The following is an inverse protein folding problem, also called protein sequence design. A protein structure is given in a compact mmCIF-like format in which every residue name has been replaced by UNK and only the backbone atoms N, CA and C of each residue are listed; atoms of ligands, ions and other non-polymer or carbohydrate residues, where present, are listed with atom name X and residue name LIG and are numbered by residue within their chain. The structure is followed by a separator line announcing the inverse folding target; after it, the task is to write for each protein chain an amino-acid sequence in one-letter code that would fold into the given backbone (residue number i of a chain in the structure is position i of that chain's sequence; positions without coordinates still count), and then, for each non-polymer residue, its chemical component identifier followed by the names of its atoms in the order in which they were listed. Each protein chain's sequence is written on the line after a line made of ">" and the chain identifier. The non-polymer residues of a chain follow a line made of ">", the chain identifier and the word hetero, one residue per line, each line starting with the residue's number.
data_IF_322889360731
#
_entry.id   IF_322889360731
#
_cell.length_a   1.000
_cell.length_b   1.000
_cell.length_c   1.000
_cell.angle_alpha   90.00
_cell.angle_beta   90.00
_cell.angle_gamma   90.00
#
_symmetry.space_group_name_H-M   'P 1'
#
loop_
_entity.id
_entity.type
_entity.pdbx_description
1 polymer ?
#
# COMPACT_ATOMS: atom_id res chain seq x y z
N UNK A 1 -17.76 -16.42 3.92
CA UNK A 1 -16.58 -17.42 4.51
C UNK A 1 -16.77 -18.07 5.55
N UNK A 2 -16.91 -19.82 4.76
CA UNK A 2 -16.80 -21.00 6.30
C UNK A 2 -15.55 -20.88 7.27
N UNK A 3 -15.76 -21.72 8.34
CA UNK A 3 -14.72 -21.92 9.24
C UNK A 3 -13.67 -22.35 8.86
N UNK A 4 -13.37 -23.06 7.96
CA UNK A 4 -12.15 -23.52 7.17
C UNK A 4 -11.40 -22.28 5.94
N UNK A 5 -12.33 -21.55 5.65
CA UNK A 5 -11.28 -20.99 4.77
C UNK A 5 -10.83 -19.79 5.70
N UNK A 6 -11.56 -19.29 6.70
CA UNK A 6 -11.23 -18.35 7.79
C UNK A 6 -9.76 -19.16 8.81
N UNK A 7 -9.24 -20.45 8.55
CA UNK A 7 -8.34 -20.86 9.39
C UNK A 7 -6.95 -20.81 8.33
N UNK A 8 -7.68 -21.17 7.01
CA UNK A 8 -6.45 -20.89 5.92
C UNK A 8 -6.24 -19.62 5.66
N UNK A 9 -6.63 -18.43 6.01
CA UNK A 9 -6.52 -17.23 6.21
C UNK A 9 -5.71 -16.18 7.30
N UNK A 10 -5.04 -17.30 8.41
CA UNK A 10 -4.42 -17.61 9.29
C UNK A 10 -3.74 -17.85 9.13
N UNK A 11 -3.11 -19.02 8.10
CA UNK A 11 -2.27 -19.29 7.83
C UNK A 11 -1.96 -20.68 7.82
N UNK A 12 -2.85 -21.47 8.06
CA UNK A 12 -2.84 -23.16 8.19
C UNK A 12 -3.36 -23.74 6.94
N UNK A 13 -2.75 -24.90 6.46
CA UNK A 13 -2.86 -25.89 5.04
C UNK A 13 -4.48 -25.75 5.04
N UNK A 14 -5.04 -26.75 4.02
CA UNK A 14 -6.03 -27.52 4.19
C UNK A 14 -6.36 -28.37 5.30
N UNK A 15 -5.11 -28.97 5.18
CA UNK A 15 -4.66 -30.46 6.28
C UNK A 15 -4.88 -30.07 7.13
N UNK A 16 -3.89 -29.31 8.09
CA UNK A 16 -4.35 -28.61 9.36
C UNK A 16 -5.69 -28.01 9.81
N UNK A 17 -6.29 -27.26 8.82
CA UNK A 17 -7.26 -27.12 8.63
C UNK A 17 -8.41 -27.82 9.35
N UNK A 18 -8.00 -29.26 8.57
CA UNK A 18 -9.27 -30.34 8.86
C UNK A 18 -9.02 -30.83 9.78
N UNK A 19 -7.72 -31.20 10.43
CA UNK A 19 -7.06 -31.56 11.45
C UNK A 19 -7.39 -30.90 13.10
N UNK A 20 -7.69 -29.50 12.85
CA UNK A 20 -7.84 -28.51 13.95
C UNK A 20 -9.37 -28.69 13.91
N UNK A 21 -9.99 -28.48 12.75
CA UNK A 21 -11.76 -28.56 13.30
C UNK A 21 -12.18 -30.11 13.62
N UNK A 22 -11.32 -31.63 13.31
CA UNK A 22 -11.29 -32.85 13.68
C UNK A 22 -11.08 -32.55 15.09
N UNK A 23 -10.02 -32.04 15.68
CA UNK A 23 -9.86 -31.92 17.29
C UNK A 23 -10.66 -31.23 17.85
N UNK A 24 -11.25 -30.20 17.36
CA UNK A 24 -12.10 -28.95 18.68
C UNK A 24 -13.60 -29.91 18.23
N UNK A 25 -14.03 -30.63 17.38
CA UNK A 25 -15.22 -31.23 17.73
C UNK A 25 -14.98 -32.84 18.51
N UNK A 26 -13.81 -33.48 18.41
CA UNK A 26 -13.58 -34.36 19.71
C UNK A 26 -13.09 -33.97 20.87
N UNK A 27 -13.29 -32.68 21.18
CA UNK A 27 -12.40 -32.38 22.56
C UNK A 27 -10.84 -32.52 23.23
N UNK A 28 -9.87 -33.54 21.90
CA UNK A 28 -8.79 -33.92 22.48
C UNK A 28 -8.92 -35.45 21.76
N UNK A 29 -7.58 -35.58 21.52
CA UNK A 29 -7.43 -37.08 20.81
C UNK A 29 -5.93 -36.94 20.95
N UNK A 30 -5.52 -38.57 20.60
CA UNK A 30 -4.42 -38.99 20.67
C UNK A 30 -4.02 -39.20 19.09
N UNK A 31 -2.86 -38.74 18.78
CA UNK A 31 -2.75 -38.80 17.16
C UNK A 31 -3.17 -39.84 16.35
N UNK A 32 -3.15 -41.17 16.82
CA UNK A 32 -3.24 -41.91 16.29
C UNK A 32 -4.76 -42.52 16.46
N UNK A 33 -5.53 -41.94 17.46
CA UNK A 33 -7.19 -41.88 17.42
C UNK A 33 -7.91 -41.09 16.27
N UNK A 34 -6.89 -39.52 16.03
CA UNK A 34 -7.21 -38.71 15.04
C UNK A 34 -7.44 -39.03 13.82
N UNK A 35 -5.92 -39.80 13.26
CA UNK A 35 -5.03 -40.06 12.04
C UNK A 35 -6.61 -41.55 11.58
N UNK A 36 -6.71 -42.35 12.38
CA UNK A 36 -8.10 -43.17 11.93
C UNK A 36 -9.14 -42.53 11.94
N UNK A 37 -9.93 -41.64 12.42
CA UNK A 37 -10.84 -40.87 12.43
C UNK A 37 -10.78 -39.84 11.34
N UNK A 38 -9.95 -39.21 10.79
CA UNK A 38 -9.79 -38.22 9.22
C UNK A 38 -8.91 -39.21 8.46
N UNK A 39 -8.48 -40.51 8.28
CA UNK A 39 -8.64 -41.31 7.18
C UNK A 39 -7.22 -41.12 6.75
N UNK A 40 -6.10 -40.62 7.47
CA UNK A 40 -4.61 -40.29 7.31
C UNK A 40 -3.74 -40.76 8.04
N UNK A 41 -2.41 -40.92 7.37
CA UNK A 41 -1.31 -42.15 8.14
C UNK A 41 -0.68 -41.22 9.41
N UNK A 42 -0.38 -42.32 10.12
CA UNK A 42 -0.56 -41.53 12.14
C UNK A 42 0.79 -40.69 12.08
N UNK A 43 1.67 -41.01 11.14
CA UNK A 43 2.99 -40.17 10.87
C UNK A 43 2.84 -38.86 10.13
N UNK A 44 1.60 -38.57 9.29
CA UNK A 44 1.07 -37.27 8.71
C UNK A 44 0.16 -36.66 9.97
N UNK A 45 -0.52 -37.11 10.40
CA UNK A 45 -0.96 -36.76 12.01
C UNK A 45 -0.12 -36.18 12.81
N UNK A 46 1.25 -36.58 13.65
CA UNK A 46 1.88 -36.29 14.20
C UNK A 46 2.32 -35.01 13.12
N UNK A 47 3.25 -35.14 12.56
CA UNK A 47 3.61 -34.09 12.16
C UNK A 47 2.87 -32.29 12.07
N UNK A 48 1.36 -32.79 11.34
CA UNK A 48 0.41 -32.10 11.56
C UNK A 48 0.26 -31.18 12.76
N UNK A 49 -0.03 -32.21 13.74
CA UNK A 49 -0.21 -32.12 15.42
C UNK A 49 0.76 -31.07 15.76
N UNK A 50 2.15 -31.10 15.84
CA UNK A 50 3.25 -30.53 16.12
C UNK A 50 2.72 -29.27 15.87
N UNK A 51 3.24 -28.92 14.15
CA UNK A 51 3.21 -27.61 13.52
C UNK A 51 1.76 -27.01 13.89
N UNK A 52 0.86 -27.63 14.64
CA UNK A 52 -0.44 -26.95 14.70
C UNK A 52 0.07 -26.50 16.19
N UNK A 53 0.58 -26.84 16.94
CA UNK A 53 1.50 -26.83 18.46
C UNK A 53 2.24 -25.67 18.53
N UNK A 54 3.17 -25.68 17.47
CA UNK A 54 3.84 -24.59 17.45
C UNK A 54 3.52 -23.32 16.64
N UNK A 55 2.32 -23.37 16.16
CA UNK A 55 1.77 -22.27 15.13
C UNK A 55 0.64 -21.65 16.63
N UNK A 56 0.50 -22.07 18.19
CA UNK A 56 -0.19 -21.88 18.69
C UNK A 56 -1.70 -22.63 18.38
N UNK A 57 -2.29 -23.28 17.76
CA UNK A 57 -3.37 -23.56 17.42
C UNK A 57 -3.81 -24.73 18.35
N UNK A 58 -3.03 -25.83 19.01
CA UNK A 58 -3.28 -26.72 19.72
C UNK A 58 -2.46 -26.50 20.75
N UNK A 59 -2.90 -27.45 22.16
CA UNK A 59 -1.97 -27.89 23.05
C UNK A 59 -1.70 -29.29 22.75
N UNK A 60 -0.37 -29.54 23.96
CA UNK A 60 -0.38 -31.29 24.22
C UNK A 60 0.00 -31.21 26.07
N UNK A 61 -0.83 -32.47 26.28
CA UNK A 61 -0.85 -32.92 27.33
C UNK A 61 -0.46 -34.28 27.88
N UNK A 62 -0.20 -35.18 28.53
CA UNK A 62 0.27 -36.26 28.98
C UNK A 62 -0.51 -36.87 30.00
N UNK A 63 -1.46 -37.48 29.47
CA UNK A 63 -2.63 -38.67 30.38
C UNK A 63 -2.04 -39.89 29.96
N UNK A 64 -1.86 -40.59 31.26
CA UNK A 64 -1.52 -42.25 31.28
C UNK A 64 -0.37 -42.60 30.59
N UNK A 65 0.75 -41.71 29.89
CA UNK A 65 1.87 -41.61 29.56
C UNK A 65 1.58 -41.79 28.07
N UNK A 66 0.78 -41.31 27.35
CA UNK A 66 0.26 -40.73 26.18
C UNK A 66 0.00 -39.60 25.93
N UNK A 67 0.54 -38.98 24.81
CA UNK A 67 0.23 -37.78 24.24
C UNK A 67 -0.91 -37.30 23.85
N UNK A 68 -1.96 -36.64 24.46
CA UNK A 68 -3.33 -35.90 23.99
C UNK A 68 -3.20 -34.48 23.31
N UNK A 69 -3.88 -34.60 22.47
CA UNK A 69 -3.83 -33.32 21.62
C UNK A 69 -5.16 -32.54 21.95
N UNK A 70 -5.19 -31.05 22.24
CA UNK A 70 -6.37 -30.38 22.14
C UNK A 70 -6.58 -28.86 21.63
N UNK A 71 -7.63 -29.00 20.62
CA UNK A 71 -7.80 -27.73 20.18
C UNK A 71 -7.58 -26.76 20.84
N UNK A 72 -6.67 -25.68 21.15
CA UNK A 72 -6.82 -24.19 21.35
C UNK A 72 -8.56 -23.49 20.51
N UNK A 73 -9.36 -22.92 21.85
CA UNK A 73 -10.35 -22.23 21.67
C UNK A 73 -10.27 -21.23 20.98
N UNK A 74 -11.05 -21.03 19.85
CA UNK A 74 -11.47 -20.15 18.95
C UNK A 74 -10.72 -18.87 19.33
N UNK A 75 -11.83 -18.00 20.37
CA UNK A 75 -11.36 -16.92 21.30
C UNK A 75 -9.83 -17.16 22.00
N UNK A 76 -9.42 -17.86 21.61
CA UNK A 76 -7.88 -18.09 22.25
C UNK A 76 -6.81 -17.56 21.17
N UNK A 77 -7.43 -18.32 19.48
CA UNK A 77 -6.17 -17.79 18.68
C UNK A 77 -7.09 -16.70 17.97
N UNK A 78 -8.19 -16.27 18.44
CA UNK A 78 -8.18 -14.44 17.63
C UNK A 78 -6.98 -13.83 18.66
N UNK A 79 -7.41 -13.96 20.16
CA UNK A 79 -6.64 -12.99 21.28
C UNK A 79 -4.67 -13.20 20.43
N UNK A 80 -4.50 -14.26 20.01
CA UNK A 80 -3.10 -14.63 19.30
C UNK A 80 -3.13 -14.03 18.67
N UNK A 81 -3.75 -13.88 17.59
CA UNK A 81 -3.77 -13.13 16.42
C UNK A 81 -3.80 -11.48 16.40
N UNK A 82 -4.41 -11.60 17.28
CA UNK A 82 -4.76 -9.78 17.54
C UNK A 82 -3.27 -9.25 18.65
N UNK A 83 -2.70 -10.36 19.37
CA UNK A 83 -1.01 -10.03 20.03
C UNK A 83 -0.17 -9.65 18.83
N UNK A 84 0.00 -10.91 17.85
CA UNK A 84 1.01 -10.85 17.06
C UNK A 84 0.84 -9.35 15.84
N UNK A 85 -0.11 -8.83 15.58
CA UNK A 85 -0.45 -7.93 14.94
C UNK A 85 -0.37 -6.53 15.78
N UNK A 86 -0.47 -6.74 16.64
CA UNK A 86 0.18 -5.40 17.56
C UNK A 86 1.48 -5.77 17.87
N UNK A 87 1.92 -6.60 18.10
CA UNK A 87 4.05 -6.53 17.76
C UNK A 87 4.22 -5.86 16.66
N UNK A 88 3.76 -6.56 15.47
CA UNK A 88 4.07 -5.89 14.37
C UNK A 88 3.47 -5.03 13.79
N UNK A 89 2.87 -4.07 14.35
CA UNK A 89 2.38 -2.63 14.22
C UNK A 89 3.31 -1.62 15.31
N UNK A 90 3.37 -2.01 16.26
CA UNK A 90 4.90 -2.09 17.18
C UNK A 90 6.37 -1.71 16.26
N UNK A 91 6.08 -2.78 15.42
CA UNK A 91 7.79 -2.60 14.68
C UNK A 91 8.01 -2.30 13.52
N UNK A 92 6.57 -1.45 12.76
CA UNK A 92 6.40 -0.55 11.93
C UNK A 92 7.50 0.34 12.11
N UNK A 93 7.45 1.48 12.21
CA UNK A 93 8.26 1.89 12.59
C UNK A 93 9.82 2.02 12.20
N UNK A 94 10.12 1.08 12.55
CA UNK A 94 11.72 0.41 13.12
C UNK A 94 11.85 -0.15 11.47
N UNK A 95 11.01 -1.52 10.72
CA UNK A 95 11.04 -1.26 9.38
C UNK A 95 10.88 -0.26 8.36
N UNK A 96 10.08 0.90 8.66
CA UNK A 96 9.99 2.01 7.84
C UNK A 96 11.37 2.61 7.61
N UNK A 97 12.13 2.98 9.04
CA UNK A 97 13.13 3.71 9.05
C UNK A 97 14.22 2.90 8.64
N UNK A 98 14.07 1.37 8.35
CA UNK A 98 15.46 0.80 7.24
C UNK A 98 14.86 1.02 5.73
N UNK A 99 13.63 1.38 5.48
CA UNK A 99 12.96 1.31 3.89
C UNK A 99 14.14 2.58 3.71
N UNK A 100 13.73 3.68 4.04
CA UNK A 100 13.90 5.04 4.24
C UNK A 100 15.55 5.30 3.67
N UNK A 101 16.30 4.34 4.76
CA UNK A 101 17.74 4.25 4.60
C UNK A 101 17.71 3.74 3.15
N UNK A 102 17.59 3.10 2.46
CA UNK A 102 17.84 2.13 1.21
C UNK A 102 17.36 3.15 0.37
N UNK A 103 16.05 3.96 0.45
CA UNK A 103 15.24 4.74 -1.09
C UNK A 103 15.89 5.97 -0.90
N UNK A 104 16.94 6.50 0.25
CA UNK A 104 18.04 7.38 0.14
C UNK A 104 19.43 7.24 -0.53
N UNK A 105 19.82 6.05 -0.37
CA UNK A 105 20.48 5.53 -0.94
C UNK A 105 20.96 5.55 -2.43
N UNK A 106 19.38 5.50 -3.17
CA UNK A 106 19.52 5.16 -4.73
C UNK A 106 19.09 6.44 -5.13
N UNK A 107 18.16 7.15 -4.71
CA UNK A 107 17.68 8.55 -5.05
C UNK A 107 16.30 8.13 -5.93
N UNK A 108 16.21 7.10 -6.97
CA UNK A 108 15.15 6.96 -8.44
C UNK A 108 14.46 5.82 -7.50
N UNK A 109 13.15 5.85 -7.18
CA UNK A 109 12.18 4.33 -7.46
C UNK A 109 10.97 4.67 -8.69
N UNK A 110 11.40 3.48 -9.11
CA UNK A 110 9.76 3.13 -10.38
C UNK A 110 8.54 2.74 -9.79
N UNK A 111 7.48 3.42 -10.41
CA UNK A 111 6.56 3.01 -10.02
C UNK A 111 5.69 1.75 -11.29
N UNK A 112 5.34 1.10 -11.34
CA UNK A 112 4.86 -0.09 -12.32
C UNK A 112 3.66 0.12 -12.32
N UNK A 113 2.56 -0.03 -11.57
CA UNK A 113 1.02 0.04 -11.49
C UNK A 113 0.61 1.07 -10.98
N UNK A 114 -0.85 1.52 -11.73
CA UNK A 114 -1.53 1.83 -11.13
C UNK A 114 -1.76 2.43 -9.49
N UNK A 115 -2.11 0.98 -9.25
CA UNK A 115 -2.69 0.89 -7.33
C UNK A 115 -1.27 1.37 -6.94
N UNK A 116 -0.18 1.38 -7.36
CA UNK A 116 1.43 2.25 -6.27
C UNK A 116 1.35 3.09 -6.61
N UNK A 117 0.62 3.85 -7.85
CA UNK A 117 0.51 5.27 -8.06
C UNK A 117 -0.75 5.70 -7.22
N UNK A 118 -1.45 5.21 -7.29
CA UNK A 118 -2.71 5.61 -6.24
C UNK A 118 -2.08 5.71 -4.68
N UNK A 119 -1.25 4.80 -4.28
CA UNK A 119 -1.25 4.65 -2.98
C UNK A 119 -0.14 6.06 -2.76
N UNK A 120 0.68 6.26 -3.47
CA UNK A 120 1.80 7.62 -3.18
C UNK A 120 0.35 8.63 -3.24
N UNK A 121 -0.05 8.86 -4.12
CA UNK A 121 -0.82 10.05 -3.67
C UNK A 121 -1.45 10.18 -2.87
N UNK A 122 -2.41 9.06 -2.28
CA UNK A 122 -3.05 9.03 -0.96
C UNK A 122 -1.83 9.31 0.00
N UNK A 123 -0.75 8.96 0.33
CA UNK A 123 0.83 8.90 1.23
C UNK A 123 0.35 10.92 0.89
N UNK A 124 0.75 11.37 -0.13
CA UNK A 124 1.02 13.03 -0.48
C UNK A 124 -0.57 13.86 0.42
N UNK A 125 -1.50 12.98 0.44
CA UNK A 125 -2.40 13.86 1.28
C UNK A 125 -2.34 13.92 2.83
N UNK A 126 -1.35 13.33 2.90
CA UNK A 126 -1.19 12.93 4.92
C UNK A 126 0.17 13.81 4.79
N UNK A 127 1.32 13.58 3.82
CA UNK A 127 2.12 14.00 4.27
C UNK A 127 2.99 15.51 3.94
N UNK A 128 1.85 15.97 3.14
CA UNK A 128 2.13 17.48 2.50
C UNK A 128 0.98 18.28 2.83
N UNK A 129 -0.08 17.92 3.94
CA UNK A 129 -1.07 18.79 4.41
C UNK A 129 -0.83 19.86 5.35
N UNK A 130 -1.12 21.27 4.69
CA UNK A 130 -1.20 22.56 4.89
C UNK A 130 0.10 22.96 4.32
N UNK A 131 0.25 22.58 3.04
CA UNK A 131 1.96 22.89 2.59
C UNK A 131 1.54 23.10 1.04
N UNK A 132 2.12 23.31 0.16
CA UNK A 132 2.37 23.52 -1.35
C UNK A 132 3.59 22.55 -1.89
N UNK A 133 2.73 22.45 -3.40
CA UNK A 133 3.67 21.82 -4.27
C UNK A 133 3.11 22.19 -5.83
N UNK A 134 4.16 22.05 -6.79
CA UNK A 134 4.24 22.57 -7.99
C UNK A 134 3.77 21.57 -9.28
N UNK A 135 3.45 21.54 -9.91
CA UNK A 135 3.21 20.74 -11.17
C UNK A 135 3.13 21.09 -12.55
N UNK A 136 4.09 20.51 -13.32
CA UNK A 136 4.35 20.98 -14.97
C UNK A 136 3.50 19.75 -15.41
N UNK A 137 2.28 19.88 -16.37
CA UNK A 137 1.23 18.83 -16.89
C UNK A 137 0.52 18.74 -17.91
N UNK A 138 -0.46 17.82 -17.89
CA UNK A 138 -1.27 17.94 -18.99
C UNK A 138 -2.85 17.10 -18.20
N UNK A 139 -3.41 17.70 -17.85
CA UNK A 139 -5.10 17.38 -17.37
C UNK A 139 -5.35 16.41 -18.06
N UNK A 140 -5.49 15.74 -19.50
CA UNK A 140 -6.03 15.23 -20.32
C UNK A 140 -4.87 13.92 -20.23
N UNK A 141 -3.32 14.04 -20.24
CA UNK A 141 -2.57 12.93 -19.78
C UNK A 141 -2.78 12.52 -18.10
N UNK A 142 -2.71 13.02 -16.95
CA UNK A 142 -3.68 12.35 -16.34
C UNK A 142 -4.95 11.35 -16.12
N UNK A 143 -5.95 12.31 -17.13
CA UNK A 143 -7.25 11.53 -17.29
C UNK A 143 -7.35 10.14 -17.99
N UNK A 144 -6.50 10.19 -18.65
CA UNK A 144 -5.76 8.78 -19.23
C UNK A 144 -5.38 7.85 -18.34
N UNK A 145 -5.01 7.86 -17.55
CA UNK A 145 -4.35 7.53 -16.36
C UNK A 145 -5.88 6.39 -15.12
N UNK A 146 -6.15 7.34 -15.04
CA UNK A 146 -7.73 7.19 -14.45
C UNK A 146 -8.61 8.29 -13.64
N UNK A 147 -9.70 8.65 -14.60
CA UNK A 147 -10.43 9.50 -14.28
C UNK A 147 -11.31 9.91 -13.08
N UNK A 148 -11.67 8.53 -12.46
CA UNK A 148 -12.57 9.03 -11.08
C UNK A 148 -11.47 9.13 -9.93
N UNK A 149 -10.49 8.31 -9.93
CA UNK A 149 -9.44 8.82 -9.26
C UNK A 149 -9.15 9.96 -9.21
N UNK A 150 -8.57 10.76 -10.06
CA UNK A 150 -8.02 12.32 -10.11
C UNK A 150 -9.19 12.85 -9.55
N UNK A 151 -10.43 13.26 -10.05
CA UNK A 151 -11.31 14.03 -9.58
C UNK A 151 -11.29 13.80 -8.17
N UNK A 152 -11.67 12.38 -7.79
CA UNK A 152 -11.64 12.55 -6.05
C UNK A 152 -10.38 13.46 -5.33
N UNK A 153 -9.27 12.86 -5.79
CA UNK A 153 -7.65 13.10 -5.82
C UNK A 153 -7.94 14.49 -5.15
N UNK A 154 -8.09 15.64 -6.23
CA UNK A 154 -8.32 17.19 -6.32
C UNK A 154 -9.24 17.50 -5.27
N UNK A 155 -10.21 17.04 -4.55
CA UNK A 155 -11.24 17.31 -3.83
C UNK A 155 -10.39 16.66 -2.45
N UNK A 156 -9.85 16.03 -2.43
CA UNK A 156 -9.24 15.18 -0.98
C UNK A 156 -7.71 16.24 -0.78
N UNK A 157 -7.45 16.57 -1.96
CA UNK A 157 -6.42 17.33 -1.88
C UNK A 157 -6.11 18.55 -1.35
N UNK A 158 -7.61 19.55 -1.41
CA UNK A 158 -7.99 20.58 -1.32
C UNK A 158 -8.62 20.79 0.52
N UNK A 159 -9.50 19.54 0.65
CA UNK A 159 -9.91 18.98 1.53
C UNK A 159 -8.77 19.55 2.51
N UNK A 160 -7.30 18.42 2.24
CA UNK A 160 -6.27 18.13 3.52
C UNK A 160 -5.12 20.09 3.46
N UNK A 161 -6.04 21.13 2.80
CA UNK A 161 -5.30 22.40 2.82
C UNK A 161 -4.41 22.14 1.99
N UNK A 162 -4.05 21.72 0.93
CA UNK A 162 -3.03 21.58 0.51
C UNK A 162 -3.40 22.32 -0.85
N UNK A 163 -2.31 23.33 -1.43
CA UNK A 163 -2.21 24.16 -2.39
C UNK A 163 -1.24 23.66 -3.52
N UNK A 164 -1.36 24.38 -4.56
CA UNK A 164 -1.21 23.46 -5.98
C UNK A 164 -0.57 24.91 -6.56
N UNK A 165 0.73 25.05 -7.23
CA UNK A 165 0.43 25.51 -8.80
C UNK A 165 0.65 24.88 -9.92
N UNK A 166 0.24 25.30 -10.96
CA UNK A 166 0.12 24.37 -12.18
C UNK A 166 0.83 25.25 -13.21
N UNK A 167 1.76 24.82 -13.90
CA UNK A 167 2.00 25.24 -15.61
C UNK A 167 1.33 23.94 -16.33
N UNK A 168 -0.04 23.99 -17.26
CA UNK A 168 -0.51 23.20 -18.05
C UNK A 168 -0.28 23.52 -19.47
N UNK A 169 -0.67 22.61 -20.23
CA UNK A 169 -0.50 22.62 -21.37
C UNK A 169 -1.64 23.13 -22.06
N UNK A 170 -1.84 24.04 -23.27
CA UNK A 170 -2.58 24.70 -23.53
C UNK A 170 -4.16 23.94 -23.54
N UNK A 171 -4.07 22.30 -24.37
CA UNK A 171 -4.72 21.82 -24.34
C UNK A 171 -5.36 21.58 -22.72
N UNK A 172 -4.82 21.49 -21.95
CA UNK A 172 -5.81 21.11 -20.48
C UNK A 172 -6.87 22.66 -20.26
N UNK A 173 -6.62 23.65 -20.71
CA UNK A 173 -7.34 24.39 -20.87
C UNK A 173 -9.04 24.59 -20.50
N UNK A 174 -9.66 23.38 -21.60
CA UNK A 174 -10.69 22.88 -21.56
C UNK A 174 -11.34 21.87 -20.47
N UNK A 175 -10.36 21.27 -20.21
CA UNK A 175 -10.96 20.41 -18.78
C UNK A 175 -10.22 20.84 -17.59
N UNK A 176 -9.78 21.77 -17.73
CA UNK A 176 -9.24 22.52 -16.50
C UNK A 176 -10.17 23.01 -15.26
N UNK A 177 -10.15 22.80 -14.13
CA UNK A 177 -11.37 23.42 -13.71
C UNK A 177 -11.00 24.34 -12.93
N UNK A 178 -12.10 25.48 -12.37
CA UNK A 178 -11.91 26.52 -12.12
C UNK A 178 -12.35 27.30 -10.77
N UNK A 179 -12.63 25.95 -10.23
CA UNK A 179 -13.16 26.26 -8.45
C UNK A 179 -12.14 26.61 -7.97
N UNK A 180 -12.23 28.13 -7.32
CA UNK A 180 -11.52 28.32 -6.26
C UNK A 180 -11.63 27.62 -5.21
N UNK A 181 -12.31 26.61 -4.84
CA UNK A 181 -12.37 25.87 -3.22
C UNK A 181 -11.39 24.74 -3.70
N UNK A 182 -10.85 24.46 -4.94
CA UNK A 182 -9.62 23.44 -5.42
C UNK A 182 -8.34 23.76 -4.83
N UNK A 183 -8.11 24.86 -4.27
CA UNK A 183 -6.87 25.60 -3.79
C UNK A 183 -5.84 25.02 -4.96
N UNK A 184 -5.81 26.05 -6.23
CA UNK A 184 -4.97 26.22 -7.73
C UNK A 184 -4.46 27.13 -8.26
N UNK A 185 -3.26 27.08 -8.22
CA UNK A 185 -3.31 28.46 -9.44
C UNK A 185 -2.67 27.76 -10.32
N UNK A 186 -3.50 28.29 -11.48
CA UNK A 186 -3.25 27.61 -12.99
C UNK A 186 -2.13 28.58 -14.32
N UNK A 187 -1.58 28.50 -14.45
CA UNK A 187 -0.79 29.08 -15.40
C UNK A 187 -0.75 28.56 -17.05
N UNK A 188 -1.31 28.61 -18.32
CA UNK A 188 -1.01 27.57 -19.14
C UNK A 188 -0.07 28.21 -20.24
N UNK A 189 0.60 27.13 -20.39
CA UNK A 189 1.86 26.91 -21.48
C UNK A 189 1.58 27.62 -22.78
N UNK A 190 2.08 28.00 -23.62
CA UNK A 190 2.14 28.03 -24.95
C UNK A 190 2.35 26.83 -25.77
N UNK A 191 0.77 27.23 -26.69
CA UNK A 191 0.88 25.85 -27.64
C UNK A 191 1.31 25.44 -28.24
N UNK A 192 2.74 26.02 -28.68
CA UNK A 192 3.78 25.30 -29.39
C UNK A 192 4.75 23.85 -28.12
N UNK A 193 4.02 23.93 -27.55
CA UNK A 193 4.88 23.14 -26.25
C UNK A 193 3.51 22.43 -25.42
N UNK A 194 3.59 21.16 -26.47
CA UNK A 194 2.49 19.84 -26.32
C UNK A 194 3.43 18.85 -24.92
N UNK A 195 2.95 18.14 -24.01
CA UNK A 195 4.15 17.18 -23.43
C UNK A 195 2.88 16.42 -23.56
N UNK A 196 2.63 14.82 -22.92
CA UNK A 196 1.78 14.14 -22.16
C UNK A 196 2.33 13.76 -20.82
N UNK A 197 3.66 13.91 -20.28
CA UNK A 197 4.14 13.50 -19.49
C UNK A 197 4.15 14.85 -18.22
N UNK A 198 3.34 14.11 -16.64
CA UNK A 198 3.44 15.40 -15.54
C UNK A 198 4.51 15.28 -14.82
N UNK A 199 4.96 16.34 -13.86
CA UNK A 199 6.18 16.65 -13.33
C UNK A 199 5.36 16.97 -11.78
N UNK A 200 4.98 16.41 -10.75
CA UNK A 200 4.72 16.85 -9.55
C UNK A 200 5.99 16.88 -8.87
N UNK A 201 6.22 18.38 -8.37
CA UNK A 201 7.46 18.77 -7.94
C UNK A 201 7.25 18.71 -6.07
N UNK A 202 7.84 18.06 -5.52
CA UNK A 202 7.54 18.31 -3.95
C UNK A 202 8.64 19.03 -3.11
N UNK A 203 8.93 18.86 -1.95
CA UNK A 203 10.00 19.22 -0.63
C UNK A 203 11.13 18.90 -1.31
N UNK A 204 10.98 17.77 -1.50
CA UNK A 204 11.98 16.45 -0.87
C UNK A 204 12.10 15.50 -2.21
N UNK A 205 11.27 15.38 -2.88
CA UNK A 205 11.34 14.79 -4.12
C UNK A 205 10.41 15.10 -5.74
N UNK A 206 10.24 14.32 -6.74
CA UNK A 206 10.00 14.73 -7.64
C UNK A 206 9.12 13.57 -8.39
N UNK A 207 8.01 13.36 -9.03
CA UNK A 207 7.47 12.36 -9.37
C UNK A 207 7.12 13.12 -11.03
N UNK A 208 7.65 11.90 -11.98
CA UNK A 208 7.43 12.33 -13.32
C UNK A 208 6.39 11.14 -13.55
N UNK A 209 5.41 11.11 -14.36
CA UNK A 209 4.46 10.36 -14.52
C UNK A 209 4.43 10.55 -16.00
N UNK A 210 4.22 9.37 -16.93
CA UNK A 210 4.59 9.53 -18.31
C UNK A 210 3.59 7.82 -19.14
N UNK A 211 2.92 8.25 -19.33
CA UNK A 211 1.79 7.05 -19.97
C UNK A 211 2.63 6.04 -21.17
N UNK A 212 3.87 6.86 -22.07
CA UNK A 212 4.70 5.81 -23.04
C UNK A 212 6.20 5.54 -21.93
N UNK A 213 6.37 5.36 -20.85
CA UNK A 213 7.48 4.81 -20.02
C UNK A 213 7.26 3.41 -19.89
N UNK A 214 8.32 2.50 -19.75
CA UNK A 214 7.95 1.34 -19.62
C UNK A 214 7.44 0.94 -17.78
N UNK A 215 7.75 1.90 -17.22
CA UNK A 215 7.59 2.48 -15.94
C UNK A 215 6.54 2.99 -15.73
N UNK A 216 5.23 3.29 -14.99
CA UNK A 216 4.16 4.51 -15.21
C UNK A 216 4.77 5.37 -14.52
N UNK A 217 5.80 5.60 -13.88
CA UNK A 217 6.19 6.34 -13.16
C UNK A 217 7.67 6.57 -12.41
N UNK A 218 8.34 7.64 -12.38
CA UNK A 218 9.26 7.62 -11.35
C UNK A 218 9.71 8.57 -10.43
N UNK A 219 10.06 8.11 -9.10
CA UNK A 219 10.17 8.94 -8.05
C UNK A 219 11.91 9.32 -8.23
N UNK A 220 12.25 10.67 -7.96
CA UNK A 220 13.43 11.06 -8.24
C UNK A 220 13.61 11.86 -6.16
N UNK A 221 14.40 11.29 -5.54
CA UNK A 221 14.42 11.94 -4.32
C UNK A 221 15.97 12.38 -4.48
N UNK A 222 16.72 12.59 -5.03
CA UNK A 222 18.09 13.28 -5.30
C UNK A 222 17.58 14.80 -4.62
N UNK A 223 18.01 15.20 -3.70
CA UNK A 223 17.97 16.85 -3.98
C UNK A 223 19.12 17.87 -4.49
N UNK A 224 20.33 17.58 -5.06
CA UNK A 224 20.47 18.41 -5.93
C UNK A 224 19.55 18.29 -7.12
N UNK A 225 18.93 17.37 -7.90
CA UNK A 225 17.91 17.37 -8.55
C UNK A 225 16.40 17.61 -8.57
N UNK A 226 15.94 17.74 -6.83
CA UNK A 226 14.94 18.56 -6.92
C UNK A 226 14.84 20.14 -6.79
N UNK A 227 15.78 20.51 -6.29
CA UNK A 227 16.48 21.90 -6.33
C UNK A 227 16.79 22.57 -7.84
N UNK A 228 17.13 21.42 -8.76
CA UNK A 228 17.10 21.95 -9.89
C UNK A 228 15.37 22.41 -10.59
N UNK A 229 14.66 20.89 -10.34
CA UNK A 229 13.75 21.13 -10.92
C UNK A 229 12.51 22.27 -10.25
N UNK A 230 12.36 22.45 -8.79
CA UNK A 230 12.30 23.79 -8.46
C UNK A 230 12.49 24.97 -8.95
N UNK A 231 13.87 25.07 -9.62
CA UNK A 231 14.27 26.31 -9.90
C UNK A 231 14.04 26.58 -11.61
N UNK A 232 13.67 25.54 -12.33
CA UNK A 232 13.19 25.42 -13.50
C UNK A 232 11.50 25.71 -13.58
N UNK A 233 10.96 25.30 -12.34
CA UNK A 233 9.48 25.72 -12.28
C UNK A 233 9.16 26.96 -12.05
N UNK A 234 10.06 27.73 -11.12
CA UNK A 234 10.06 28.87 -10.59
C UNK A 234 10.22 30.28 -11.87
N UNK A 235 11.30 29.66 -12.86
CA UNK A 235 11.07 30.41 -13.88
C UNK A 235 10.08 30.40 -14.96
N UNK A 236 10.03 29.15 -15.11
CA UNK A 236 8.64 29.07 -15.90
C UNK A 236 7.68 29.58 -15.37
N UNK A 237 7.25 29.66 -14.55
CA UNK A 237 5.92 30.56 -13.53
C UNK A 237 6.17 32.51 -13.47
N UNK A 238 7.41 32.20 -13.47
CA UNK A 238 7.74 33.73 -13.70
C UNK A 238 7.36 34.44 -15.27
N UNK A 239 7.62 33.33 -16.17
CA UNK A 239 7.76 33.76 -18.02
C UNK A 239 6.37 33.94 -18.54
N UNK A 240 5.68 33.00 -17.76
CA UNK A 240 4.13 32.63 -18.04
C UNK A 240 3.20 33.64 -17.40
N UNK A 241 2.90 35.03 -18.48
CA UNK A 241 1.27 35.45 -17.56
C UNK A 241 0.34 34.84 -17.22
N UNK A 242 -0.20 35.31 -15.97
CA UNK A 242 -1.22 35.12 -15.63
C UNK A 242 -1.98 35.65 -16.87
N UNK A 243 -3.36 34.98 -17.22
CA UNK A 243 -3.85 34.37 -18.26
C UNK A 243 -5.19 34.65 -17.76
N UNK A 244 -5.80 35.58 -17.59
CA UNK A 244 -7.39 36.17 -17.78
C UNK A 244 -8.20 35.38 -18.26
#
# INVERSE_FOLDING_TARGET
>A
MNAKESLISLGLSVQEADVYIALLKQGGASASVLARDIGMKRTTAYAILKNLTEKGFSSVYFRSGKRVYHAQKPHKIASLVEQKLQSFNEAIPFFESMDRAQTQKLGLRFIESKNELEKFYDEILIDYKNKEYRIIGSTPAWESIDPRYFVKFRENRAKANIHTKLLLTAESKKDSPTDKDLLRQVRFLPKERAFKSTLDIFDDKVLIVSPDLASLAVIVAVPAMVDIFKSIFEMLWESVSDTD
#
